data_IF_204243366742
#
_entry.id   IF_204243366742
#
_cell.length_a   1.000
_cell.length_b   1.000
_cell.length_c   1.000
_cell.angle_alpha   90.00
_cell.angle_beta   90.00
_cell.angle_gamma   90.00
#
_symmetry.space_group_name_H-M   'P 1'
#
loop_
_entity.id
_entity.type
_entity.pdbx_description
1 polymer ?
#
# COMPACT_ATOMS: atom_id res chain seq x y z
N UNK A 1 0.60 -17.59 21.03
CA UNK A 1 1.42 -16.41 20.41
C UNK A 1 0.29 -15.40 19.89
N UNK A 2 0.87 -14.09 20.32
CA UNK A 2 -0.37 -12.87 19.41
C UNK A 2 0.10 -13.10 18.45
N UNK A 3 -1.40 -13.13 17.63
CA UNK A 3 -1.18 -12.19 16.20
C UNK A 3 -2.27 -11.11 15.75
N UNK A 4 -1.81 -10.84 14.66
CA UNK A 4 -2.51 -9.72 14.40
C UNK A 4 -2.80 -9.11 12.93
N UNK A 5 -3.51 -8.74 12.35
CA UNK A 5 -4.01 -7.94 11.34
C UNK A 5 -4.46 -6.81 10.88
N UNK A 6 -3.65 -6.16 9.95
CA UNK A 6 -4.57 -5.03 9.81
C UNK A 6 -3.35 -4.88 8.28
N UNK A 7 -4.60 -4.38 7.43
CA UNK A 7 -3.98 -3.57 6.13
C UNK A 7 -4.80 -1.93 6.24
N UNK A 8 -3.91 -1.14 5.69
CA UNK A 8 -5.00 -0.04 5.44
C UNK A 8 -5.82 0.31 3.95
N UNK A 9 -6.71 -1.10 3.70
CA UNK A 9 -7.37 -1.19 2.46
C UNK A 9 -9.11 -1.91 3.82
N UNK A 10 -9.61 -2.60 2.84
CA UNK A 10 -10.68 -3.42 2.74
C UNK A 10 -10.48 -5.28 3.55
N UNK A 11 -11.33 -5.37 4.26
CA UNK A 11 -12.32 -5.20 5.06
C UNK A 11 -12.13 -4.00 6.06
N UNK A 12 -10.34 -4.03 6.42
CA UNK A 12 -9.82 -3.69 7.77
C UNK A 12 -10.06 -1.83 7.73
N UNK A 13 -10.33 -0.82 6.62
CA UNK A 13 -10.54 0.27 6.55
C UNK A 13 -11.66 0.60 5.98
N UNK A 14 -12.60 1.33 6.53
CA UNK A 14 -13.94 1.03 5.36
C UNK A 14 -14.00 2.80 5.83
N UNK A 15 -14.74 3.73 5.17
CA UNK A 15 -15.34 4.88 5.22
C UNK A 15 -16.61 4.72 5.05
N UNK A 16 -16.86 5.76 5.97
CA UNK A 16 -18.93 5.87 6.35
C UNK A 16 -18.62 6.98 6.52
N UNK A 17 -19.84 8.03 5.77
CA UNK A 17 -19.91 9.64 5.89
C UNK A 17 -18.22 10.06 5.88
N UNK A 18 -18.62 10.54 6.92
CA UNK A 18 -17.23 11.50 7.55
C UNK A 18 -16.30 11.12 8.79
N UNK A 19 -16.66 9.93 8.47
CA UNK A 19 -15.85 8.83 9.39
C UNK A 19 -14.58 7.59 8.66
N UNK A 20 -13.57 7.97 8.94
CA UNK A 20 -12.72 6.35 8.52
C UNK A 20 -12.88 5.39 9.89
N UNK A 21 -13.69 4.05 9.72
CA UNK A 21 -13.96 2.96 10.65
C UNK A 21 -12.38 2.07 9.96
N UNK A 22 -11.76 2.12 11.13
CA UNK A 22 -10.59 1.58 11.09
C UNK A 22 -10.54 0.09 12.30
N UNK A 23 -10.13 -1.30 11.62
CA UNK A 23 -10.46 -2.53 12.21
C UNK A 23 -9.39 -2.91 12.78
N UNK A 24 -8.93 -3.65 14.05
CA UNK A 24 -7.76 -4.69 14.14
C UNK A 24 -8.33 -5.82 14.05
N UNK A 25 -7.49 -7.16 13.95
CA UNK A 25 -7.73 -7.93 14.32
C UNK A 25 -6.95 -9.06 15.25
N UNK A 26 -7.41 -9.62 16.17
CA UNK A 26 -6.17 -10.52 16.78
C UNK A 26 -6.69 -11.51 16.79
N UNK A 27 -5.66 -12.53 17.31
CA UNK A 27 -5.79 -13.85 17.75
C UNK A 27 -4.75 -14.40 18.38
N UNK A 28 -5.26 -15.15 19.47
CA UNK A 28 -4.34 -16.06 20.30
C UNK A 28 -4.49 -15.49 21.69
N UNK A 29 -3.51 -16.22 22.38
CA UNK A 29 -4.08 -16.46 24.22
C UNK A 29 -3.09 -14.68 24.21
N UNK A 30 -3.59 -14.73 25.67
CA UNK A 30 -2.93 -13.24 26.29
C UNK A 30 -3.17 -12.09 25.19
N UNK A 31 -4.64 -11.64 24.78
CA UNK A 31 -5.06 -11.01 24.42
C UNK A 31 -4.99 -9.09 25.55
N UNK A 32 -4.40 -8.01 24.80
CA UNK A 32 -4.85 -7.01 25.56
C UNK A 32 -5.92 -6.54 26.19
N UNK A 33 -5.69 -5.46 27.29
CA UNK A 33 -7.30 -5.40 28.18
C UNK A 33 -7.78 -4.11 27.21
N UNK A 34 -6.83 -3.44 26.65
CA UNK A 34 -7.06 -2.05 25.98
C UNK A 34 -6.60 -2.18 24.75
N UNK A 35 -6.82 -1.38 23.27
CA UNK A 35 -6.08 -1.09 22.11
C UNK A 35 -6.68 0.01 22.14
N UNK A 36 -5.49 1.41 22.15
CA UNK A 36 -5.72 2.35 21.24
C UNK A 36 -5.42 2.79 19.72
N UNK A 37 -5.76 3.55 19.02
CA UNK A 37 -5.46 4.05 17.78
C UNK A 37 -4.60 5.02 17.78
N UNK A 38 -3.51 5.12 17.67
CA UNK A 38 -2.47 6.72 17.75
C UNK A 38 -2.84 7.17 16.26
N UNK A 39 -3.42 8.34 16.21
CA UNK A 39 -3.45 8.82 14.64
C UNK A 39 -3.08 10.15 14.75
N UNK A 40 -2.66 10.79 13.85
CA UNK A 40 -2.34 12.22 13.56
C UNK A 40 -3.33 13.22 13.20
N UNK A 41 -3.44 14.17 14.06
CA UNK A 41 -4.48 15.03 13.32
C UNK A 41 -3.55 16.79 13.63
N UNK A 42 -3.72 17.39 12.36
CA UNK A 42 -2.48 18.30 12.43
C UNK A 42 -1.03 18.26 12.93
N UNK A 43 -0.52 17.70 12.90
CA UNK A 43 0.60 16.83 13.45
C UNK A 43 0.40 16.89 14.58
N UNK A 44 -0.96 16.84 15.41
CA UNK A 44 0.04 16.32 16.51
C UNK A 44 -0.58 14.95 16.74
N UNK A 45 0.19 14.41 17.93
CA UNK A 45 -0.32 12.72 18.61
C UNK A 45 -1.95 12.67 19.04
N UNK A 46 -2.90 12.61 18.43
CA UNK A 46 -4.16 11.94 19.00
C UNK A 46 -4.63 10.08 19.48
N UNK A 47 -4.53 10.42 20.19
CA UNK A 47 -5.27 8.72 21.10
C UNK A 47 -6.50 8.52 20.84
N UNK A 48 -6.81 7.83 19.83
CA UNK A 48 -8.48 7.39 19.74
C UNK A 48 -8.51 5.71 20.67
N UNK A 49 -9.64 5.94 21.23
CA UNK A 49 -10.05 4.28 22.06
C UNK A 49 -10.49 3.49 20.99
N UNK A 50 -9.98 2.32 21.24
CA UNK A 50 -10.71 1.12 20.08
C UNK A 50 -11.47 0.76 20.88
N UNK A 51 -13.15 -0.11 20.67
CA UNK A 51 -13.76 -0.89 20.80
C UNK A 51 -14.19 -2.43 20.42
N UNK A 52 -13.46 -3.49 21.13
CA UNK A 52 -13.57 -4.64 21.21
C UNK A 52 -15.07 -4.99 20.41
N UNK A 53 -15.49 -5.59 19.26
CA UNK A 53 -16.60 -6.13 18.60
C UNK A 53 -16.95 -6.95 19.52
N UNK A 54 -18.71 -7.41 19.69
CA UNK A 54 -18.87 -8.31 20.14
C UNK A 54 -19.03 -9.93 19.36
N UNK A 55 -18.86 -9.43 18.34
CA UNK A 55 -18.94 -9.91 16.95
C UNK A 55 -17.81 -10.59 16.75
N UNK A 56 -17.42 -11.90 16.41
CA UNK A 56 -16.01 -12.88 15.90
C UNK A 56 -16.13 -12.46 14.43
N UNK A 57 -15.13 -11.61 13.68
CA UNK A 57 -15.44 -11.74 12.30
C UNK A 57 -14.97 -13.52 11.47
N UNK A 58 -14.23 -13.96 12.65
CA UNK A 58 -13.68 -15.76 11.92
C UNK A 58 -13.74 -16.41 13.60
N UNK A 59 -13.85 -17.29 14.07
CA UNK A 59 -13.74 -17.96 14.86
C UNK A 59 -12.48 -17.99 15.56
N UNK A 60 -11.90 -17.57 16.71
CA UNK A 60 -10.58 -17.25 17.53
C UNK A 60 -10.23 -16.29 17.49
N UNK A 61 -10.87 -14.98 16.34
CA UNK A 61 -10.41 -13.88 16.05
C UNK A 61 -11.51 -12.45 17.09
N UNK A 62 -10.55 -11.89 17.45
CA UNK A 62 -11.34 -10.45 18.26
C UNK A 62 -11.19 -9.49 17.21
N UNK A 63 -11.93 -8.54 17.01
CA UNK A 63 -12.24 -7.56 16.08
C UNK A 63 -11.76 -6.00 17.17
N UNK A 64 -11.03 -5.20 17.19
CA UNK A 64 -11.10 -3.63 17.97
C UNK A 64 -10.99 -2.76 16.68
N UNK A 65 -12.05 -1.64 16.80
CA UNK A 65 -12.46 -1.09 16.24
C UNK A 65 -11.97 0.23 16.64
N UNK A 66 -12.32 1.91 15.86
CA UNK A 66 -12.22 3.13 16.04
C UNK A 66 -12.44 3.81 15.02
N UNK A 67 -12.37 5.22 15.06
CA UNK A 67 -13.09 6.38 13.98
C UNK A 67 -12.41 7.23 13.61
N UNK A 68 -11.74 7.22 12.78
CA UNK A 68 -10.63 8.52 12.47
C UNK A 68 -11.89 9.58 11.92
N UNK A 69 -11.50 10.83 12.14
CA UNK A 69 -13.07 11.73 11.45
C UNK A 69 -12.02 12.27 9.98
N UNK A 70 -12.82 12.74 9.39
CA UNK A 70 -12.77 13.13 7.68
C UNK A 70 -12.76 14.90 8.00
N UNK A 71 -13.61 15.07 9.10
CA UNK A 71 -14.10 16.69 8.50
C UNK A 71 -12.64 17.46 8.86
N UNK A 72 -11.65 16.88 10.07
CA UNK A 72 -10.43 17.63 9.93
C UNK A 72 -9.01 16.87 9.81
N UNK A 73 -8.08 17.77 10.10
CA UNK A 73 -7.30 17.29 9.98
C UNK A 73 -6.45 17.22 8.05
N UNK A 74 -5.13 16.55 8.26
CA UNK A 74 -4.72 16.28 6.82
C UNK A 74 -4.80 14.97 5.64
N UNK A 75 -5.26 15.19 5.05
CA UNK A 75 -5.07 14.13 3.60
C UNK A 75 -4.94 13.11 3.80
N UNK A 76 -3.64 12.65 4.08
CA UNK A 76 -3.07 11.95 4.13
C UNK A 76 -3.20 11.12 5.95
N UNK A 77 -4.00 10.45 6.37
CA UNK A 77 -4.17 10.00 7.40
C UNK A 77 -3.26 8.42 7.87
N UNK A 78 -2.06 9.27 9.17
CA UNK A 78 -1.23 8.61 9.86
C UNK A 78 -1.98 7.44 10.93
N UNK A 79 -1.49 6.14 11.17
CA UNK A 79 -2.02 5.72 12.30
C UNK A 79 -0.94 4.61 12.83
N UNK A 80 -1.55 4.29 14.51
CA UNK A 80 -0.58 2.76 14.45
C UNK A 80 -1.87 2.39 16.03
N UNK A 81 -1.67 1.17 15.93
CA UNK A 81 -2.06 0.60 16.81
C UNK A 81 -1.53 0.13 18.38
N UNK A 82 -1.37 0.57 19.80
CA UNK A 82 -0.84 0.76 20.98
C UNK A 82 -1.82 -0.44 21.61
N UNK A 83 -1.35 -1.74 21.81
CA UNK A 83 -1.91 -2.82 22.71
C UNK A 83 -1.91 -2.59 24.12
N UNK A 84 -2.31 -3.01 25.08
CA UNK A 84 -1.73 -2.64 26.42
C UNK A 84 -2.16 -3.50 27.32
N UNK A 85 -1.49 -3.90 28.30
CA UNK A 85 -1.52 -4.75 29.29
C UNK A 85 -1.18 -4.31 30.66
N UNK A 86 -2.18 -4.49 32.03
CA UNK A 86 -1.38 -4.08 32.96
C UNK A 86 -0.36 -3.87 33.37
N UNK A 87 0.80 -4.84 32.59
CA UNK A 87 2.11 -4.39 33.02
C UNK A 87 2.90 -4.76 31.64
N UNK A 88 2.66 -4.45 30.49
CA UNK A 88 3.40 -3.96 29.12
C UNK A 88 2.44 -3.49 27.79
N UNK A 89 2.92 -2.86 27.20
CA UNK A 89 2.51 -2.55 25.61
C UNK A 89 3.29 -3.21 24.47
N UNK A 90 2.49 -3.02 23.69
CA UNK A 90 3.30 -3.46 22.81
C UNK A 90 2.35 -2.46 21.38
N UNK A 91 3.19 -2.05 20.31
CA UNK A 91 2.93 -1.33 18.39
C UNK A 91 2.46 -2.58 17.59
N UNK A 92 1.85 -2.32 16.78
CA UNK A 92 1.36 -2.67 16.25
C UNK A 92 1.34 -1.85 15.14
N UNK A 93 2.18 -2.19 13.53
CA UNK A 93 2.59 -1.22 12.77
C UNK A 93 2.70 -2.32 11.28
N UNK A 94 2.78 -1.24 9.88
CA UNK A 94 3.23 -2.83 8.36
C UNK A 94 4.79 -3.45 8.86
N UNK A 95 5.12 -2.44 9.97
CA UNK A 95 6.63 -3.37 10.41
C UNK A 95 6.38 -4.85 11.23
N UNK A 96 4.92 -4.83 11.62
CA UNK A 96 5.01 -6.16 12.84
C UNK A 96 4.79 -5.65 14.00
N UNK A 97 4.87 -6.13 15.08
CA UNK A 97 4.84 -5.75 16.17
C UNK A 97 6.63 -5.52 16.68
N UNK A 98 6.16 -4.31 17.52
CA UNK A 98 7.63 -3.18 18.50
C UNK A 98 6.92 -3.03 19.80
N UNK A 99 8.09 -3.16 20.52
CA UNK A 99 7.85 -2.56 21.94
C UNK A 99 8.28 -1.25 22.45
N UNK A 100 8.44 -0.22 21.31
CA UNK A 100 8.93 0.96 20.94
C UNK A 100 7.75 1.80 19.97
N UNK A 101 7.31 3.03 20.40
CA UNK A 101 6.80 3.87 19.87
C UNK A 101 7.01 3.49 18.19
N UNK A 102 6.40 3.60 16.81
CA UNK A 102 7.17 3.36 15.91
C UNK A 102 7.28 5.22 15.36
N UNK A 103 8.38 5.24 14.61
CA UNK A 103 8.72 6.58 13.52
C UNK A 103 7.34 6.60 12.83
N UNK A 104 8.04 7.76 12.35
CA UNK A 104 6.62 8.52 11.36
C UNK A 104 5.81 7.62 10.22
N UNK A 105 7.04 7.65 9.68
CA UNK A 105 7.26 6.28 8.04
C UNK A 105 6.89 5.35 8.48
N UNK A 106 6.58 4.49 9.94
CA UNK A 106 6.24 3.16 10.03
C UNK A 106 4.92 2.98 10.42
N UNK A 107 4.04 3.96 10.10
CA UNK A 107 2.98 4.30 10.34
C UNK A 107 2.31 3.29 9.66
N UNK A 108 1.08 3.19 9.43
CA UNK A 108 -0.16 2.91 8.49
C UNK A 108 -0.57 4.18 7.68
N UNK A 109 -0.56 4.55 6.49
CA UNK A 109 -1.52 5.57 5.69
C UNK A 109 -2.32 5.01 4.87
N UNK A 110 -3.59 6.40 4.66
CA UNK A 110 -4.95 6.19 3.70
C UNK A 110 -4.76 7.66 3.88
N UNK A 111 -5.39 7.83 2.39
CA UNK A 111 -5.22 9.15 2.03
C UNK A 111 -6.96 9.29 1.43
N UNK A 112 -7.37 10.47 2.02
CA UNK A 112 -8.60 11.04 2.06
C UNK A 112 -9.04 12.27 1.27
N UNK A 113 -9.72 12.84 0.52
CA UNK A 113 -9.96 11.81 -0.51
C UNK A 113 -9.29 10.76 -1.38
N UNK A 114 -9.23 9.58 -1.67
CA UNK A 114 -8.24 8.73 -2.45
C UNK A 114 -8.45 9.33 -4.06
N UNK A 115 -7.89 10.25 -4.52
CA UNK A 115 -7.69 10.69 -5.74
C UNK A 115 -6.70 9.51 -7.03
N UNK A 116 -7.10 8.64 -6.43
CA UNK A 116 -6.30 6.98 -7.50
C UNK A 116 -7.30 7.06 -8.14
N UNK A 117 -6.86 6.61 -9.47
CA UNK A 117 -8.34 6.10 -10.35
C UNK A 117 -8.56 4.38 -10.00
N UNK A 118 -9.51 4.76 -9.58
CA UNK A 118 -9.81 3.29 -8.76
C UNK A 118 -10.54 2.20 -9.42
N UNK A 119 -10.61 2.21 -11.03
CA UNK A 119 -10.38 1.02 -11.88
C UNK A 119 -9.25 0.26 -11.95
N UNK A 120 -7.83 0.87 -11.36
CA UNK A 120 -6.83 0.20 -11.69
C UNK A 120 -6.34 -0.73 -10.05
N UNK A 121 -7.25 -0.73 -9.43
CA UNK A 121 -7.22 -1.86 -8.36
C UNK A 121 -8.03 -3.28 -8.57
N UNK A 122 -8.56 -3.16 -9.73
CA UNK A 122 -8.76 -4.37 -10.32
C UNK A 122 -8.26 -4.66 -12.05
N UNK A 123 -7.59 -4.21 -12.15
CA UNK A 123 -6.29 -4.41 -13.18
C UNK A 123 -5.54 -5.44 -13.57
N UNK A 124 -5.23 -6.17 -14.47
CA UNK A 124 -3.73 -6.75 -14.80
C UNK A 124 -3.37 -6.31 -15.54
N UNK A 125 -2.02 -5.19 -15.41
CA UNK A 125 -1.07 -4.88 -16.06
C UNK A 125 -0.55 -5.65 -17.15
N UNK A 126 -0.39 -5.36 -18.05
CA UNK A 126 1.35 -5.93 -19.41
C UNK A 126 1.60 -4.98 -19.50
N UNK A 127 3.02 -4.66 -19.19
CA UNK A 127 4.23 -4.27 -19.48
C UNK A 127 4.74 -4.93 -21.31
N UNK A 128 4.69 -3.62 -22.01
CA UNK A 128 4.90 -4.09 -23.46
C UNK A 128 6.06 -2.83 -23.69
N UNK A 129 7.51 -3.84 -23.85
CA UNK A 129 8.45 -3.02 -24.56
C UNK A 129 8.09 -3.10 -25.94
N UNK A 130 7.58 -1.79 -26.95
CA UNK A 130 6.85 -1.90 -28.01
C UNK A 130 7.87 -2.29 -29.52
N UNK A 131 9.64 -2.33 -29.63
CA UNK A 131 10.10 -2.54 -30.09
C UNK A 131 10.35 -4.16 -30.16
N UNK A 132 9.86 -4.98 -29.27
CA UNK A 132 9.96 -6.14 -28.72
C UNK A 132 8.40 -7.10 -28.31
N UNK A 133 7.67 -6.79 -28.51
CA UNK A 133 6.83 -7.29 -27.99
C UNK A 133 5.93 -8.21 -29.65
N UNK A 134 5.78 -7.42 -30.85
CA UNK A 134 5.31 -8.12 -31.96
C UNK A 134 5.18 -6.72 -32.90
N UNK A 135 6.13 -7.59 -34.28
CA UNK A 135 6.28 -6.40 -35.30
C UNK A 135 4.76 -6.57 -35.80
N UNK A 136 4.37 -5.54 -36.39
CA UNK A 136 3.34 -5.57 -37.18
C UNK A 136 3.36 -5.97 -38.39
N UNK A 137 2.44 -6.49 -39.18
CA UNK A 137 1.84 -7.16 -40.60
C UNK A 137 1.94 -5.99 -41.46
N UNK A 138 1.36 -4.53 -40.73
CA UNK A 138 0.90 -3.39 -41.92
C UNK A 138 2.68 -2.81 -41.67
N UNK A 139 3.87 -3.07 -41.39
CA UNK A 139 5.35 -2.65 -41.42
C UNK A 139 5.91 -2.37 -42.47
N UNK A 140 6.24 -1.17 -42.94
CA UNK A 140 6.87 -1.07 -44.43
C UNK A 140 8.55 -0.78 -44.62
N UNK A 141 8.82 -0.72 -45.70
CA UNK A 141 10.52 -1.11 -45.39
C UNK A 141 11.10 0.25 -45.62
N UNK A 142 10.10 1.30 -45.49
CA UNK A 142 10.75 2.86 -44.91
C UNK A 142 11.02 2.43 -43.46
N UNK A 143 10.30 2.02 -42.24
CA UNK A 143 10.67 1.86 -41.19
C UNK A 143 11.78 1.16 -40.78
N UNK A 144 12.42 1.01 -41.74
CA UNK A 144 13.41 -0.15 -41.21
C UNK A 144 14.59 0.44 -41.76
N UNK A 145 14.35 1.64 -42.37
CA UNK A 145 15.44 2.17 -42.95
C UNK A 145 16.19 2.40 -42.04
N UNK A 146 17.94 1.87 -41.87
CA UNK A 146 18.89 2.64 -41.20
C UNK A 146 19.09 3.79 -41.36
N UNK A 147 19.30 4.72 -40.47
CA UNK A 147 19.99 6.30 -40.32
C UNK A 147 21.10 6.29 -39.26
N UNK A 148 21.16 7.93 -39.26
CA UNK A 148 22.49 7.99 -38.77
C UNK A 148 21.91 8.75 -37.26
N UNK A 149 21.90 7.86 -36.25
CA UNK A 149 21.87 8.66 -34.59
C UNK A 149 22.75 8.96 -34.55
N UNK A 150 22.62 10.53 -34.45
CA UNK A 150 23.73 11.97 -33.93
C UNK A 150 24.24 11.89 -32.43
N UNK A 151 22.61 11.65 -31.52
CA UNK A 151 23.31 11.67 -29.90
C UNK A 151 24.29 9.95 -29.78
N UNK A 152 24.19 9.45 -30.42
CA UNK A 152 25.27 8.11 -30.21
C UNK A 152 26.56 8.18 -31.43
N UNK A 153 26.72 9.22 -32.24
CA UNK A 153 27.42 8.86 -33.38
C UNK A 153 27.79 7.67 -33.92
N UNK A 154 26.82 7.07 -34.13
CA UNK A 154 26.80 5.85 -34.83
C UNK A 154 25.33 5.54 -35.34
N UNK A 155 25.33 4.99 -36.82
CA UNK A 155 23.97 4.39 -37.36
C UNK A 155 23.15 3.44 -36.24
N UNK A 156 21.84 3.63 -36.73
CA UNK A 156 21.11 2.44 -35.73
C UNK A 156 21.47 1.13 -36.29
N UNK A 157 21.41 0.35 -35.32
CA UNK A 157 21.66 -1.30 -36.11
C UNK A 157 20.32 -2.00 -36.16
N UNK A 158 19.70 -1.78 -37.14
CA UNK A 158 18.19 -2.97 -37.10
C UNK A 158 18.77 -4.69 -37.17
N UNK A 159 18.35 -5.29 -36.30
CA UNK A 159 18.03 -6.48 -36.19
C UNK A 159 16.92 -7.41 -36.40
N UNK A 160 17.55 -8.53 -36.97
CA UNK A 160 16.46 -9.71 -37.31
C UNK A 160 15.72 -9.84 -35.96
N UNK A 161 14.22 -10.98 -35.92
CA UNK A 161 14.10 -10.92 -34.91
C UNK A 161 14.03 -11.61 -33.75
N UNK A 162 14.89 -12.69 -33.86
CA UNK A 162 15.77 -13.34 -32.93
C UNK A 162 16.32 -13.39 -33.08
N UNK A 163 17.66 -12.45 -33.34
CA UNK A 163 19.12 -11.88 -33.07
C UNK A 163 18.55 -11.01 -31.64
N UNK A 164 20.20 -11.28 -30.77
CA UNK A 164 20.22 -11.45 -29.40
C UNK A 164 20.67 -9.82 -29.37
N UNK A 165 20.35 -8.87 -27.99
CA UNK A 165 20.36 -8.04 -27.94
C UNK A 165 22.31 -7.65 -27.56
N UNK A 166 22.71 -6.61 -27.79
CA UNK A 166 23.81 -6.39 -27.59
C UNK A 166 24.02 -4.82 -26.66
N UNK A 167 24.73 -5.03 -25.69
CA UNK A 167 25.27 -4.05 -24.80
C UNK A 167 24.96 -2.33 -25.33
N UNK A 168 25.15 -2.13 -26.81
CA UNK A 168 25.39 -1.35 -27.25
C UNK A 168 24.43 -0.77 -28.18
N UNK A 169 23.18 -1.46 -27.97
CA UNK A 169 21.70 -1.86 -28.08
C UNK A 169 20.98 -0.98 -27.22
N UNK A 170 20.92 0.13 -26.71
CA UNK A 170 19.60 0.98 -26.29
C UNK A 170 19.79 0.76 -25.14
N UNK A 171 19.04 2.03 -24.51
CA UNK A 171 18.48 2.23 -23.06
C UNK A 171 19.57 2.37 -22.10
#
# INVERSE_FOLDING_TARGET
MLNAWHLPVAPFVKQNKDNLVITLWLAGENQPERVTLRAEIDNEETGLKMHRLRSQPQPGITAWRANIDLSSGQPRRRYSFKLLWNNRQLWFTPQGFSRFPPARLEQFAVDYPDNGPQWVNDQVFYQIFPDRFARSEKRTADQDKIYHHHAAGHDIILKAWDEPLTAQAGG
#
